data_IF_102045815743
#
_entry.id   IF_102045815743
#
_cell.length_a   1.000
_cell.length_b   1.000
_cell.length_c   1.000
_cell.angle_alpha   90.00
_cell.angle_beta   90.00
_cell.angle_gamma   90.00
#
_symmetry.space_group_name_H-M   'P 1'
#
loop_
_entity.id
_entity.type
_entity.pdbx_description
1 polymer ?
#
# COMPACT_ATOMS: atom_id res chain seq x y z
N UNK A 1 -7.58 -26.42 0.96
CA UNK A 1 -7.01 -25.82 1.53
C UNK A 1 -7.57 -24.02 1.45
N UNK A 2 -7.82 -22.90 2.50
CA UNK A 2 -8.27 -21.83 2.02
C UNK A 2 -6.64 -20.86 1.71
N UNK A 3 -7.26 -20.67 0.74
CA UNK A 3 -6.26 -19.86 -0.54
C UNK A 3 -6.46 -18.90 0.46
N UNK A 4 -5.27 -17.73 0.65
CA UNK A 4 -5.53 -16.36 1.62
C UNK A 4 -5.18 -16.22 0.46
N UNK A 5 -6.14 -15.56 -0.61
CA UNK A 5 -6.15 -14.86 -1.60
C UNK A 5 -7.21 -13.39 -1.44
N UNK A 6 -7.49 -12.73 -0.22
CA UNK A 6 -7.87 -11.68 0.04
C UNK A 6 -7.32 -10.92 1.54
N UNK A 7 -6.00 -9.95 1.31
CA UNK A 7 -5.66 -9.68 2.22
C UNK A 7 -6.24 -8.56 3.10
N UNK A 8 -6.51 -8.50 4.44
CA UNK A 8 -7.05 -7.61 5.24
C UNK A 8 -6.27 -6.95 6.65
N UNK A 9 -6.99 -6.04 6.50
CA UNK A 9 -5.98 -4.90 7.44
C UNK A 9 -6.82 -3.61 7.73
N UNK A 10 -7.50 -3.26 8.90
CA UNK A 10 -7.73 -1.94 9.20
C UNK A 10 -9.24 -1.68 8.08
N UNK A 11 -9.64 -2.24 8.04
CA UNK A 11 -11.24 -1.99 7.62
C UNK A 11 -10.70 -2.38 5.73
N UNK A 12 -9.63 -2.56 5.18
CA UNK A 12 -9.30 -2.51 4.12
C UNK A 12 -9.71 -4.13 3.64
N UNK A 13 -9.76 -4.71 3.06
CA UNK A 13 -9.92 -5.94 2.14
C UNK A 13 -9.17 -5.63 0.79
N UNK A 14 -8.35 -6.58 0.65
CA UNK A 14 -7.34 -6.61 -1.22
C UNK A 14 -8.04 -7.89 -1.53
N UNK A 15 -8.25 -7.90 -2.55
CA UNK A 15 -8.36 -9.39 -3.14
C UNK A 15 -7.70 -9.54 -4.31
N UNK A 16 -6.25 -10.37 -4.35
CA UNK A 16 -5.39 -10.54 -4.72
C UNK A 16 -5.54 -11.45 -6.16
N UNK A 17 -7.25 -11.89 -6.45
CA UNK A 17 -7.22 -12.54 -7.20
C UNK A 17 -7.85 -11.77 -8.00
N UNK A 18 -8.77 -10.83 -8.12
CA UNK A 18 -9.56 -10.21 -8.97
C UNK A 18 -8.98 -8.88 -8.75
N UNK A 19 -8.09 -8.51 -7.93
CA UNK A 19 -7.19 -7.11 -7.76
C UNK A 19 -8.47 -6.04 -7.46
N UNK A 20 -9.69 -6.21 -6.54
CA UNK A 20 -10.02 -5.46 -6.05
C UNK A 20 -10.09 -4.97 -4.81
N UNK A 21 -10.40 -3.97 -4.36
CA UNK A 21 -9.97 -3.06 -3.07
C UNK A 21 -11.31 -2.72 -2.88
N UNK A 22 -11.62 -2.82 -1.11
CA UNK A 22 -12.86 -2.63 -0.56
C UNK A 22 -12.32 -1.85 1.01
N UNK A 23 -12.78 -0.55 1.33
CA UNK A 23 -12.74 0.36 2.32
C UNK A 23 -14.11 0.13 2.62
N UNK A 24 -14.06 -0.13 4.11
CA UNK A 24 -15.11 -0.73 4.98
C UNK A 24 -16.25 -1.14 4.40
N UNK A 25 -15.84 -1.84 3.25
CA UNK A 25 -17.02 -2.79 2.61
C UNK A 25 -17.48 -2.05 0.64
N UNK A 26 -16.95 -0.58 1.24
CA UNK A 26 -17.25 0.06 -0.07
C UNK A 26 -16.16 -0.12 -1.16
N UNK A 27 -16.75 -0.14 -2.16
CA UNK A 27 -15.13 -0.73 -3.07
C UNK A 27 -14.51 0.67 -4.01
N UNK A 28 -13.42 0.12 -3.91
CA UNK A 28 -12.30 1.43 -4.72
C UNK A 28 -11.52 0.92 -5.73
N UNK A 29 -11.06 2.16 -6.66
CA UNK A 29 -10.59 1.60 -7.78
C UNK A 29 -8.87 2.05 -7.66
N UNK A 30 -8.25 1.20 -7.88
CA UNK A 30 -6.84 1.83 -7.59
C UNK A 30 -6.18 0.98 -8.95
N UNK A 31 -5.22 2.64 -9.41
CA UNK A 31 -4.08 1.25 -10.90
C UNK A 31 -2.89 0.62 -10.15
N UNK A 32 -2.59 0.14 -11.07
CA UNK A 32 -1.78 -1.16 -10.97
C UNK A 32 -0.83 -0.83 -9.81
N UNK A 33 0.24 0.18 -9.68
CA UNK A 33 0.99 0.52 -8.67
C UNK A 33 0.16 0.75 -7.39
N UNK A 34 -0.71 1.55 -7.29
CA UNK A 34 -1.36 2.30 -6.49
C UNK A 34 -1.54 0.61 -5.51
N UNK A 35 -2.32 -0.60 -6.11
CA UNK A 35 -2.75 -1.55 -5.54
C UNK A 35 -1.37 -2.52 -5.39
N UNK A 36 -0.48 -2.66 -5.82
CA UNK A 36 0.88 -2.67 -5.70
C UNK A 36 1.72 -2.66 -4.38
N UNK A 37 1.62 -0.95 -3.88
CA UNK A 37 2.15 -0.46 -2.97
C UNK A 37 1.05 -0.70 -1.84
N UNK A 38 -0.26 -0.36 -1.81
CA UNK A 38 -1.50 -1.36 -0.75
C UNK A 38 -1.04 -2.45 -0.49
N UNK A 39 -0.54 -3.51 -1.67
CA UNK A 39 -0.48 -4.84 -1.28
C UNK A 39 0.83 -5.27 -0.13
N UNK A 40 2.06 -4.41 -0.86
CA UNK A 40 3.18 -4.35 0.28
C UNK A 40 3.03 -3.91 1.46
N UNK A 41 2.08 -3.37 2.09
CA UNK A 41 1.78 -2.11 3.23
C UNK A 41 0.83 -3.72 3.63
N UNK A 42 -0.30 -3.72 2.74
CA UNK A 42 -0.93 -4.62 3.86
C UNK A 42 -0.53 -6.30 3.94
N UNK A 43 0.37 -6.81 3.44
CA UNK A 43 1.57 -8.02 3.63
C UNK A 43 2.38 -7.53 4.98
N UNK A 44 2.96 -6.69 5.56
CA UNK A 44 3.36 -6.34 6.81
C UNK A 44 2.91 -5.05 7.58
N UNK A 45 1.50 -5.31 7.93
CA UNK A 45 0.59 -4.37 8.59
C UNK A 45 1.30 -3.83 10.50
N UNK A 46 1.05 -2.60 10.31
CA UNK A 46 2.21 -2.23 11.43
C UNK A 46 3.45 -2.03 11.24
N UNK A 47 4.18 -2.71 10.49
CA UNK A 47 5.16 -2.84 9.93
C UNK A 47 6.24 -1.45 9.27
N UNK A 48 7.07 -0.51 9.82
CA UNK A 48 7.53 0.88 8.87
C UNK A 48 8.31 -0.17 7.55
N UNK A 49 7.74 0.69 7.21
CA UNK A 49 8.44 0.32 4.98
C UNK A 49 9.56 1.63 5.01
N UNK A 50 10.91 1.47 4.19
CA UNK A 50 11.41 2.19 3.84
C UNK A 50 11.31 3.14 2.52
N UNK A 51 10.82 4.04 2.56
CA UNK A 51 10.76 4.67 0.86
C UNK A 51 12.16 3.55 -0.41
N UNK A 52 12.99 3.42 0.09
CA UNK A 52 13.98 2.67 -0.55
C UNK A 52 12.81 1.03 -0.63
N UNK A 53 12.32 0.72 -0.06
CA UNK A 53 11.80 -0.68 0.16
C UNK A 53 10.71 -0.44 -0.70
N UNK A 54 10.00 0.21 -0.84
CA UNK A 54 8.68 0.46 -1.45
C UNK A 54 9.06 0.87 -2.77
N UNK A 55 10.10 1.83 -3.46
CA UNK A 55 10.69 1.75 -4.51
C UNK A 55 11.05 0.73 -5.06
N UNK A 56 11.85 -0.27 -4.25
CA UNK A 56 12.57 -1.35 -5.28
C UNK A 56 11.01 -2.34 -5.25
N UNK A 57 10.34 -2.41 -4.46
CA UNK A 57 9.64 -3.69 -4.66
C UNK A 57 8.62 -3.02 -5.58
N UNK A 58 8.19 -1.93 -5.48
CA UNK A 58 7.39 -1.78 -6.85
C UNK A 58 7.38 -1.34 -8.20
N UNK A 59 8.40 -0.11 -8.00
CA UNK A 59 8.78 0.60 -9.29
C UNK A 59 10.30 -0.55 -9.77
N UNK A 60 10.95 -1.61 -9.13
CA UNK A 60 12.18 -1.58 -9.26
C UNK A 60 13.64 -1.26 -8.79
N UNK A 61 15.00 -2.43 -8.93
CA UNK A 61 16.08 -1.50 -8.31
C UNK A 61 16.59 -0.31 -9.34
N UNK A 62 15.98 -0.28 -11.02
CA UNK A 62 16.77 0.27 -11.62
C UNK A 62 16.08 1.85 -11.35
N UNK A 63 14.57 1.88 -10.57
CA UNK A 63 14.17 3.10 -10.74
C UNK A 63 15.09 4.77 -9.46
N UNK A 64 15.24 5.54 -10.63
CA UNK A 64 16.22 6.66 -9.41
C UNK A 64 15.79 6.78 -7.71
N UNK A 65 16.86 6.36 -7.54
CA UNK A 65 16.52 6.60 -5.38
C UNK A 65 15.92 7.94 -5.14
N UNK A 66 16.51 8.91 -5.93
CA UNK A 66 16.00 10.60 -5.43
C UNK A 66 14.58 10.51 -6.16
N UNK A 67 13.97 9.67 -6.78
CA UNK A 67 12.58 10.11 -7.04
C UNK A 67 11.53 10.27 -5.96
N UNK A 68 10.88 11.22 -5.82
CA UNK A 68 9.85 11.32 -5.06
C UNK A 68 8.50 10.80 -5.26
N UNK A 69 8.45 9.82 -6.17
CA UNK A 69 7.55 8.79 -7.04
C UNK A 69 6.39 7.87 -5.41
N UNK A 70 7.35 7.60 -5.08
CA UNK A 70 6.49 6.63 -3.32
C UNK A 70 6.04 7.63 -2.88
N UNK A 71 6.08 9.16 -2.57
CA UNK A 71 5.62 10.00 -1.79
C UNK A 71 4.03 10.53 -2.18
N UNK A 72 4.52 10.64 -3.58
CA UNK A 72 3.78 11.07 -4.51
C UNK A 72 2.05 9.73 -4.50
N UNK A 73 2.52 8.49 -4.65
CA UNK A 73 1.81 7.69 -5.05
C UNK A 73 1.03 7.19 -3.62
N UNK A 74 1.99 7.41 -2.21
CA UNK A 74 1.04 7.69 -1.18
C UNK A 74 0.33 8.42 -0.45
N UNK A 75 0.36 9.88 -1.37
CA UNK A 75 -0.59 10.79 -1.09
C UNK A 75 -1.78 10.68 -1.90
N UNK A 76 -1.45 9.97 -3.07
CA UNK A 76 -2.70 9.44 -4.22
C UNK A 76 -3.35 8.43 -3.13
N UNK A 77 -2.85 7.49 -2.89
CA UNK A 77 -3.47 6.15 -1.97
C UNK A 77 -4.19 6.61 -0.95
N UNK A 78 -3.74 7.34 0.29
CA UNK A 78 -4.35 8.02 1.37
C UNK A 78 -5.67 8.59 0.63
N UNK A 79 -5.84 9.30 0.13
CA UNK A 79 -7.17 9.86 -1.01
C UNK A 79 -8.21 9.06 -1.24
N UNK A 80 -7.93 7.71 -1.20
CA UNK A 80 -8.44 6.62 -1.66
C UNK A 80 -8.90 5.62 -0.43
N UNK A 81 -7.89 5.47 0.43
CA UNK A 81 -8.50 4.55 1.70
C UNK A 81 -8.43 5.11 2.47
N UNK A 82 -8.34 6.32 2.94
CA UNK A 82 -8.53 7.12 4.17
C UNK A 82 -7.04 7.36 4.56
N UNK A 83 -6.66 8.88 5.29
CA UNK A 83 -5.71 9.33 5.00
C UNK A 83 -5.10 8.79 6.52
N UNK A 84 -6.05 8.09 7.84
CA UNK A 84 -5.48 7.91 8.81
C UNK A 84 -4.70 6.06 8.80
N UNK A 85 -4.79 5.61 7.87
CA UNK A 85 -5.03 4.40 7.35
C UNK A 85 -3.01 4.00 7.16
N UNK A 86 -2.61 4.86 6.23
CA UNK A 86 -1.12 5.19 5.66
C UNK A 86 -0.57 5.89 6.61
N UNK A 87 0.43 5.88 7.79
CA UNK A 87 0.99 7.09 8.62
C UNK A 87 2.52 7.38 8.29
N UNK A 88 2.09 8.16 7.79
CA UNK A 88 4.44 8.75 7.92
C UNK A 88 5.06 8.73 9.31
N UNK A 89 6.10 7.75 8.80
CA UNK A 89 7.27 7.78 10.33
C UNK A 89 8.13 8.26 9.77
N UNK A 90 8.55 9.07 10.63
CA UNK A 90 9.47 10.36 10.13
C UNK A 90 10.54 9.97 9.90
N UNK A 91 11.66 10.49 8.97
CA UNK A 91 12.70 9.90 8.23
C UNK A 91 12.61 8.63 8.40
N UNK A 92 11.81 7.67 8.48
CA UNK A 92 12.07 6.15 8.31
C UNK A 92 11.17 5.88 6.94
N UNK A 93 10.07 5.89 6.70
CA UNK A 93 9.26 5.39 5.39
C UNK A 93 8.00 5.80 6.12
N UNK A 94 6.78 4.83 5.72
CA UNK A 94 5.27 4.74 6.15
C UNK A 94 5.08 3.21 6.87
N UNK A 95 3.68 3.30 7.20
CA UNK A 95 3.41 2.36 7.65
C UNK A 95 1.88 2.02 7.68
N UNK A 96 1.41 0.65 7.85
CA UNK A 96 -0.08 0.82 7.55
C UNK A 96 -0.72 0.23 9.25
N UNK A 97 -1.30 1.32 9.46
CA UNK A 97 -2.02 0.81 10.77
C UNK A 97 -3.31 -0.03 10.51
N UNK A 98 -3.54 -0.94 11.43
CA UNK A 98 -4.12 -1.75 11.39
C UNK A 98 -3.75 -3.07 12.45
#
# INVERSE_FOLDING_TARGET
>A
PAELTVLRAGGLALDLRTRRVAVEEASVDLTAREFSLLELLMRHPGQVLTRQQMLSHVWGYDYDPGSNVVDVFVRALRRKVGAERIVTVRGMGYRLTG
#
